data_IF_335920286483
#
_entry.id   IF_335920286483
#
_cell.length_a   1.000
_cell.length_b   1.000
_cell.length_c   1.000
_cell.angle_alpha   90.00
_cell.angle_beta   90.00
_cell.angle_gamma   90.00
#
_symmetry.space_group_name_H-M   'P 1'
#
loop_
_entity.id
_entity.type
_entity.pdbx_description
1 polymer ?
#
# COMPACT_ATOMS: atom_id res chain seq x y z
N UNK A 1 -9.45 -4.79 -8.89
CA UNK A 1 -9.94 -3.47 -8.88
C UNK A 1 -11.36 -2.76 -8.72
N UNK A 2 -11.73 -2.28 -8.10
CA UNK A 2 -13.14 -2.08 -8.21
C UNK A 2 -12.86 -0.05 -8.36
N UNK A 3 -14.02 0.07 -9.03
CA UNK A 3 -13.76 2.04 -9.66
C UNK A 3 -14.84 2.45 -8.48
N UNK A 4 -14.29 3.55 -7.79
CA UNK A 4 -14.82 4.05 -6.66
C UNK A 4 -15.76 5.55 -7.79
N UNK A 5 -16.00 6.36 -7.74
CA UNK A 5 -16.46 7.05 -8.35
C UNK A 5 -16.18 8.57 -7.39
N UNK A 6 -15.78 9.39 -8.09
CA UNK A 6 -15.13 10.75 -7.23
C UNK A 6 -16.66 11.71 -6.97
N UNK A 7 -15.95 12.32 -5.99
CA UNK A 7 -17.48 13.17 -5.68
C UNK A 7 -16.73 13.95 -3.72
N UNK A 8 -17.50 14.41 -3.48
CA UNK A 8 -17.51 14.91 -2.08
C UNK A 8 -18.11 13.90 -1.04
N UNK A 9 -17.45 13.92 0.15
CA UNK A 9 -17.50 12.93 1.23
C UNK A 9 -17.04 13.87 2.47
N UNK A 10 -17.91 13.09 3.43
CA UNK A 10 -17.15 13.52 4.46
C UNK A 10 -15.95 12.40 5.51
N UNK A 11 -15.00 12.97 5.43
CA UNK A 11 -14.02 12.82 6.07
C UNK A 11 -13.40 12.93 7.92
N UNK A 12 -13.23 12.09 8.60
CA UNK A 12 -13.09 11.97 9.86
C UNK A 12 -14.82 12.07 10.67
N UNK A 13 -13.99 12.03 12.12
CA UNK A 13 -15.42 11.78 13.17
C UNK A 13 -16.08 13.66 13.11
N UNK A 14 -17.28 13.34 13.70
CA UNK A 14 -18.24 14.69 13.84
C UNK A 14 -17.44 14.90 15.26
N UNK A 15 -17.12 13.86 16.39
CA UNK A 15 -16.43 14.40 17.25
C UNK A 15 -15.39 13.87 18.06
N UNK A 16 -14.54 13.87 18.93
CA UNK A 16 -13.49 13.51 19.64
C UNK A 16 -14.39 12.61 20.41
N UNK A 17 -14.56 11.35 20.18
CA UNK A 17 -14.98 9.77 21.34
C UNK A 17 -14.16 9.12 22.06
N UNK A 18 -12.72 9.54 22.14
CA UNK A 18 -12.01 9.03 22.80
C UNK A 18 -10.41 9.64 22.46
N UNK A 19 -9.86 10.01 23.38
CA UNK A 19 -8.33 10.58 23.68
C UNK A 19 -7.00 10.30 22.43
N UNK A 20 -7.43 8.78 21.82
CA UNK A 20 -6.87 8.43 20.87
C UNK A 20 -7.08 8.31 19.52
N UNK A 21 -8.50 9.32 19.14
CA UNK A 21 -9.03 9.73 17.83
C UNK A 21 -8.75 11.21 17.55
N UNK A 22 -8.18 12.03 18.47
CA UNK A 22 -7.84 13.20 18.35
C UNK A 22 -7.63 13.82 16.92
N UNK A 23 -6.55 12.75 16.07
CA UNK A 23 -6.10 13.24 14.75
C UNK A 23 -7.78 13.16 13.56
N UNK A 24 -8.81 12.55 14.23
CA UNK A 24 -10.11 12.07 13.25
C UNK A 24 -11.21 12.74 13.27
N UNK A 25 -10.89 14.01 14.23
CA UNK A 25 -11.88 15.06 14.14
C UNK A 25 -11.44 16.08 14.22
N UNK A 26 -11.94 17.41 13.91
CA UNK A 26 -13.74 17.31 13.02
C UNK A 26 -13.82 16.43 11.79
N UNK A 27 -14.50 16.15 11.30
CA UNK A 27 -15.37 15.85 9.97
C UNK A 27 -15.24 16.78 9.44
N UNK A 28 -15.05 16.82 8.12
CA UNK A 28 -14.50 17.39 6.84
C UNK A 28 -14.93 17.05 5.61
N UNK A 29 -15.19 18.22 4.81
CA UNK A 29 -15.94 17.57 3.54
C UNK A 29 -14.10 17.47 2.43
N UNK A 30 -14.26 16.81 2.03
CA UNK A 30 -13.14 16.56 0.86
C UNK A 30 -13.94 15.66 -0.22
N UNK A 31 -12.80 16.12 -1.27
CA UNK A 31 -13.62 16.26 -2.54
C UNK A 31 -12.37 15.33 -3.36
N UNK A 32 -12.51 13.64 -3.54
CA UNK A 32 -11.90 12.88 -4.59
C UNK A 32 -12.25 12.74 -5.61
N UNK A 33 -10.97 12.77 -6.70
CA UNK A 33 -11.55 11.89 -8.00
C UNK A 33 -12.02 11.09 -8.37
N UNK A 34 -12.48 10.27 -9.55
CA UNK A 34 -12.87 9.34 -9.35
C UNK A 34 -11.44 7.91 -10.03
N UNK A 35 -11.98 7.21 -9.07
CA UNK A 35 -10.46 6.29 -8.72
C UNK A 35 -10.69 4.74 -8.84
N UNK A 36 -9.54 3.79 -9.05
CA UNK A 36 -9.38 2.55 -8.88
C UNK A 36 -8.86 1.67 -7.63
N UNK A 37 -9.65 0.95 -6.58
CA UNK A 37 -8.61 0.55 -5.66
C UNK A 37 -9.18 -1.04 -5.40
N UNK A 38 -7.60 -1.74 -5.10
CA UNK A 38 -7.43 -3.12 -4.86
C UNK A 38 -8.74 -3.70 -4.25
N UNK A 39 -9.23 -4.72 -4.35
CA UNK A 39 -10.54 -5.31 -3.61
C UNK A 39 -10.03 -5.86 -2.49
N UNK A 40 -8.90 -6.57 -2.53
CA UNK A 40 -8.36 -7.30 -1.74
C UNK A 40 -6.91 -6.44 -1.44
N UNK A 41 -6.21 -6.70 -0.19
CA UNK A 41 -4.67 -6.47 -0.29
C UNK A 41 -4.02 -7.16 -0.70
N UNK A 42 -2.44 -6.79 -1.19
CA UNK A 42 -1.90 -7.92 -2.20
C UNK A 42 -1.57 -8.45 -1.34
N UNK A 43 -1.75 -9.99 -2.13
CA UNK A 43 -0.76 -11.19 -1.39
C UNK A 43 0.15 -11.65 -1.98
N UNK A 44 0.89 -12.44 -0.81
CA UNK A 44 2.05 -13.36 -0.97
C UNK A 44 2.31 -13.76 -2.30
N UNK A 45 1.56 -14.45 -3.26
CA UNK A 45 1.32 -14.89 -4.78
C UNK A 45 1.90 -13.54 -5.42
N UNK A 46 1.25 -12.57 -5.08
CA UNK A 46 1.55 -11.25 -6.13
C UNK A 46 3.40 -10.73 -5.55
N UNK A 47 2.94 -10.57 -3.91
CA UNK A 47 4.57 -9.92 -4.16
C UNK A 47 5.80 -10.94 -4.15
N UNK A 48 5.61 -12.38 -4.43
CA UNK A 48 6.54 -12.90 -4.82
C UNK A 48 6.97 -13.19 -6.30
N UNK A 49 6.12 -12.25 -7.04
CA UNK A 49 6.25 -11.96 -8.68
C UNK A 49 7.25 -11.16 -8.33
N UNK A 50 7.04 -9.69 -7.83
CA UNK A 50 7.97 -9.18 -7.75
C UNK A 50 9.22 -8.91 -7.37
N UNK A 51 9.15 -9.75 -6.29
CA UNK A 51 10.49 -10.21 -5.45
C UNK A 51 11.26 -11.26 -6.75
N UNK A 52 11.08 -12.26 -7.22
CA UNK A 52 11.53 -12.62 -8.79
C UNK A 52 11.60 -11.88 -9.99
N UNK A 53 10.83 -10.92 -10.26
CA UNK A 53 11.45 -9.79 -11.39
C UNK A 53 12.51 -9.00 -10.83
N UNK A 54 12.30 -8.65 -9.69
CA UNK A 54 13.15 -7.89 -8.77
C UNK A 54 14.85 -8.75 -9.09
N UNK A 55 14.81 -10.22 -8.59
CA UNK A 55 15.61 -10.62 -8.86
C UNK A 55 16.42 -11.32 -9.99
N UNK A 56 15.63 -11.18 -11.23
CA UNK A 56 16.12 -11.32 -12.57
C UNK A 56 16.21 -10.21 -12.90
N UNK A 57 16.30 -8.50 -12.50
CA UNK A 57 15.91 -7.76 -12.79
C UNK A 57 16.92 -6.56 -12.43
N UNK A 58 18.69 -6.97 -11.32
CA UNK A 58 18.76 -6.96 -10.49
C UNK A 58 19.34 -5.06 -10.74
N UNK A 59 20.38 -5.11 -12.10
CA UNK A 59 20.15 -3.71 -12.65
C UNK A 59 19.35 -2.54 -12.98
N UNK A 60 17.98 -3.39 -12.68
CA UNK A 60 16.78 -2.45 -12.83
C UNK A 60 15.43 -2.54 -11.54
N UNK A 61 16.36 -3.26 -10.48
CA UNK A 61 15.66 -3.08 -9.55
C UNK A 61 14.48 -2.19 -8.69
N UNK A 62 15.87 -1.23 -8.38
CA UNK A 62 15.69 0.21 -8.27
C UNK A 62 14.73 1.18 -8.97
N UNK A 63 14.30 0.69 -9.96
CA UNK A 63 13.71 1.65 -10.82
C UNK A 63 12.67 2.30 -10.36
N UNK A 64 11.88 1.41 -9.86
CA UNK A 64 10.70 1.64 -8.81
C UNK A 64 10.45 2.12 -7.56
N UNK A 65 11.74 2.48 -7.11
CA UNK A 65 11.67 2.53 -5.99
C UNK A 65 11.52 4.26 -5.55
N UNK A 66 11.12 4.38 -4.09
CA UNK A 66 10.63 5.71 -4.09
C UNK A 66 12.56 6.93 -4.22
N UNK A 67 12.36 7.70 -4.39
CA UNK A 67 13.43 8.76 -4.49
C UNK A 67 13.86 8.83 -3.03
N UNK A 68 13.01 9.02 -2.02
CA UNK A 68 13.23 8.87 -0.42
C UNK A 68 13.97 7.41 0.39
N UNK A 69 13.91 6.75 -0.55
CA UNK A 69 14.43 5.12 -0.18
C UNK A 69 15.67 5.37 0.46
N UNK A 70 16.36 4.40 1.17
CA UNK A 70 17.41 4.37 1.48
C UNK A 70 18.35 3.89 0.51
N UNK A 71 19.60 4.08 0.30
CA UNK A 71 20.53 3.25 -0.38
C UNK A 71 20.28 1.45 -0.51
N UNK A 72 20.06 0.97 -1.84
CA UNK A 72 20.45 -0.77 -1.76
C UNK A 72 19.41 -1.18 -0.60
N UNK A 73 18.64 -0.81 -0.60
CA UNK A 73 16.79 -1.24 0.05
C UNK A 73 16.91 -3.03 -0.44
N UNK A 74 16.95 -4.03 0.39
CA UNK A 74 16.10 -5.18 0.47
C UNK A 74 14.40 -5.63 0.54
N UNK A 75 13.82 -5.35 -0.70
CA UNK A 75 12.84 -4.97 -0.56
C UNK A 75 11.90 -6.48 -0.25
N UNK A 76 12.79 -7.87 0.12
CA UNK A 76 12.27 -9.00 0.84
C UNK A 76 11.36 -8.52 2.31
N UNK A 77 10.24 -8.75 2.75
CA UNK A 77 9.50 -8.86 3.72
C UNK A 77 10.59 -9.39 4.77
N UNK A 78 10.52 -8.81 5.86
CA UNK A 78 10.60 -9.17 6.97
C UNK A 78 9.66 -10.46 7.99
N UNK A 79 10.16 -11.28 8.01
CA UNK A 79 9.49 -13.26 8.16
C UNK A 79 9.39 -13.68 6.46
N UNK A 80 9.74 -12.88 5.77
CA UNK A 80 8.72 -13.35 4.55
C UNK A 80 8.57 -15.08 3.98
N UNK A 81 10.13 -15.89 5.12
CA UNK A 81 9.61 -17.21 5.03
C UNK A 81 9.11 -18.21 6.50
N UNK A 82 8.32 -16.90 6.87
CA UNK A 82 7.65 -17.34 8.38
C UNK A 82 6.08 -17.89 7.73
N UNK A 83 5.91 -19.49 8.09
CA UNK A 83 5.09 -20.31 7.39
C UNK A 83 3.65 -19.85 8.19
N UNK A 84 3.54 -19.18 9.09
CA UNK A 84 2.12 -18.45 9.58
C UNK A 84 1.70 -17.38 8.44
N UNK A 85 2.67 -16.96 7.84
CA UNK A 85 2.14 -15.51 6.93
C UNK A 85 2.34 -15.99 6.01
N UNK A 86 3.19 -17.12 5.23
CA UNK A 86 3.42 -17.41 4.12
C UNK A 86 2.50 -18.07 2.54
N UNK A 87 1.36 -17.78 3.79
CA UNK A 87 0.44 -18.49 2.18
C UNK A 87 0.10 -17.50 1.31
N UNK A 88 -0.02 -18.46 0.08
CA UNK A 88 -0.14 -17.63 -1.05
C UNK A 88 -1.17 -16.43 -1.55
N UNK A 89 -2.55 -16.61 -1.00
CA UNK A 89 -3.60 -16.32 -1.29
C UNK A 89 -3.75 -15.38 0.50
N UNK A 90 -2.87 -15.42 1.26
CA UNK A 90 -2.54 -14.34 2.24
C UNK A 90 -2.36 -13.20 1.96
N UNK A 91 -2.51 -11.73 2.75
CA UNK A 91 -1.83 -10.80 1.99
C UNK A 91 -0.49 -10.76 2.93
N UNK A 92 0.35 -9.86 1.97
CA UNK A 92 1.94 -9.81 2.28
C UNK A 92 1.63 -8.80 3.87
N UNK A 93 2.57 -9.37 4.49
CA UNK A 93 2.89 -9.10 5.74
C UNK A 93 4.22 -8.34 5.72
N UNK A 94 4.29 -7.24 6.75
CA UNK A 94 6.43 -7.47 6.99
C UNK A 94 7.02 -6.30 6.19
N UNK A 95 6.16 -5.61 5.41
CA UNK A 95 6.53 -4.57 4.41
C UNK A 95 6.45 -3.10 5.04
N UNK A 96 7.38 -2.70 4.80
CA UNK A 96 7.56 -1.25 4.89
C UNK A 96 6.70 -0.28 3.67
N UNK A 97 6.57 0.93 4.19
CA UNK A 97 6.11 1.60 3.36
C UNK A 97 6.98 1.86 1.53
N UNK A 98 8.16 2.06 2.09
CA UNK A 98 8.73 1.79 0.63
C UNK A 98 8.56 0.63 -0.29
N UNK A 99 8.73 -0.39 0.34
CA UNK A 99 8.09 -1.83 -0.20
C UNK A 99 6.84 -1.76 -0.96
N UNK A 100 5.67 -1.41 -0.20
CA UNK A 100 4.81 -1.14 -0.96
C UNK A 100 4.75 -0.08 -1.74
N UNK A 101 5.07 0.88 -1.87
CA UNK A 101 5.21 1.93 -2.71
C UNK A 101 6.59 1.14 -4.13
N UNK A 102 7.25 0.59 -4.03
CA UNK A 102 7.89 -0.07 -4.84
C UNK A 102 7.28 -1.19 -5.31
N UNK A 103 6.36 -1.66 -5.16
CA UNK A 103 5.49 -3.00 -5.40
C UNK A 103 4.26 -2.14 -6.48
N UNK A 104 3.58 -1.19 -5.66
CA UNK A 104 2.72 -0.72 -6.75
C UNK A 104 2.76 -0.15 -7.38
N UNK A 105 4.41 0.64 -7.67
CA UNK A 105 4.87 1.28 -8.87
C UNK A 105 4.87 0.27 -10.34
N UNK A 106 6.00 -1.25 -9.70
CA UNK A 106 6.14 -2.25 -10.20
C UNK A 106 4.74 -2.33 -11.45
N UNK A 107 3.89 -3.05 -10.37
CA UNK A 107 2.50 -3.23 -10.57
C UNK A 107 1.67 -2.46 -11.48
N UNK A 108 2.40 -1.38 -12.07
CA UNK A 108 1.48 -0.08 -13.04
C UNK A 108 0.36 0.48 -12.26
N UNK A 109 0.65 0.45 -10.71
CA UNK A 109 -0.58 1.15 -9.96
C UNK A 109 0.31 2.62 -8.85
N UNK A 110 -0.35 2.97 -8.45
CA UNK A 110 0.26 3.21 -6.78
C UNK A 110 -0.50 3.28 -5.44
N UNK A 111 -0.01 3.79 -4.39
CA UNK A 111 -0.83 3.62 -2.99
C UNK A 111 -2.05 4.60 -3.30
N UNK A 112 -3.27 4.55 -2.30
CA UNK A 112 -3.89 5.49 -2.34
C UNK A 112 -3.57 6.46 -1.45
N UNK A 113 -4.35 7.94 -1.70
CA UNK A 113 -4.24 8.69 -0.10
C UNK A 113 -4.77 8.21 0.73
N UNK A 114 -4.73 8.77 1.69
CA UNK A 114 -5.56 8.18 3.45
C UNK A 114 -7.27 9.05 2.67
N UNK A 115 -7.56 9.66 2.08
CA UNK A 115 -8.73 9.93 2.07
C UNK A 115 -9.52 8.85 0.73
N UNK A 116 -8.76 8.69 -0.01
CA UNK A 116 -9.03 7.43 -0.64
C UNK A 116 -9.27 6.13 -0.50
N UNK A 117 -8.60 6.06 0.78
CA UNK A 117 -8.84 4.99 1.45
C UNK A 117 -10.07 4.50 2.61
N UNK A 118 -10.20 6.11 2.77
CA UNK A 118 -11.30 6.14 4.11
C UNK A 118 -12.99 6.19 2.98
#
# INVERSE_FOLDING_TARGET
MVKIEGGPFIQGLERIVSNTQRDEAPARQVRVKTFLIDKYEVTNRQYAQFLEWQGKNRSKAHRFCSPAEPTDKDHTPMGWQDARYAGPSRPVVGVDWYDAYAFARWAGKRLPTEAEWE
#
